data_IF_250934234166
#
_entry.id   IF_250934234166
#
_cell.length_a   1.000
_cell.length_b   1.000
_cell.length_c   1.000
_cell.angle_alpha   90.00
_cell.angle_beta   90.00
_cell.angle_gamma   90.00
#
_symmetry.space_group_name_H-M   'P 1'
#
loop_
_entity.id
_entity.type
_entity.pdbx_description
1 polymer ?
#
# COMPACT_ATOMS: atom_id res chain seq x y z
N UNK A 1 9.82 17.24 10.24
CA UNK A 1 10.02 16.25 11.20
C UNK A 1 10.38 16.44 12.74
N UNK A 2 10.48 17.62 13.56
CA UNK A 2 10.23 17.85 14.98
C UNK A 2 9.11 18.13 15.20
N UNK A 3 8.63 18.82 14.53
CA UNK A 3 6.81 19.40 14.36
C UNK A 3 6.26 18.44 14.07
N UNK A 4 6.23 17.98 13.47
CA UNK A 4 5.32 16.24 13.16
C UNK A 4 5.35 15.25 14.62
N UNK A 5 6.78 15.37 15.07
CA UNK A 5 6.79 14.43 16.05
C UNK A 5 5.87 15.18 17.45
N UNK A 6 6.14 16.39 17.83
CA UNK A 6 5.46 17.53 18.87
C UNK A 6 4.10 17.21 18.43
N UNK A 7 3.21 17.17 17.95
CA UNK A 7 2.06 17.04 17.51
C UNK A 7 1.63 15.26 17.57
N UNK A 8 2.12 14.07 16.89
CA UNK A 8 1.63 12.99 17.48
C UNK A 8 1.93 12.69 18.92
N UNK A 9 2.94 13.47 19.45
CA UNK A 9 3.50 13.05 21.25
C UNK A 9 1.83 13.63 21.91
N UNK A 10 1.34 14.61 21.37
CA UNK A 10 0.14 15.07 21.90
C UNK A 10 -1.32 14.45 21.55
N UNK A 11 -1.35 13.54 20.65
CA UNK A 11 -2.38 12.73 20.10
C UNK A 11 -2.64 11.25 20.16
N UNK A 12 -1.74 10.76 20.29
CA UNK A 12 -1.62 9.32 20.30
C UNK A 12 -0.95 9.10 21.86
N UNK A 13 -1.58 8.33 22.67
CA UNK A 13 -1.42 7.81 24.28
C UNK A 13 -0.37 7.15 24.18
N UNK A 14 0.65 6.58 24.92
CA UNK A 14 1.74 6.06 24.35
C UNK A 14 2.73 5.95 23.60
N UNK A 15 2.62 7.67 22.83
CA UNK A 15 3.97 8.12 21.61
C UNK A 15 4.87 7.55 21.79
N UNK A 16 5.94 7.04 21.35
CA UNK A 16 7.41 6.86 21.31
C UNK A 16 7.80 7.27 20.16
N UNK A 17 8.45 8.70 20.87
CA UNK A 17 9.23 9.51 19.96
C UNK A 17 10.48 8.70 19.39
N UNK A 18 11.33 7.68 20.27
CA UNK A 18 12.56 7.07 19.29
C UNK A 18 12.09 6.29 18.50
N UNK A 19 10.61 5.84 18.28
CA UNK A 19 9.77 5.13 17.49
C UNK A 19 9.34 5.42 16.08
N UNK A 20 8.92 6.60 16.44
CA UNK A 20 8.57 7.81 15.48
C UNK A 20 10.02 7.74 14.98
N UNK A 21 10.76 8.41 15.48
CA UNK A 21 11.69 9.16 14.13
C UNK A 21 12.66 7.90 13.86
N UNK A 22 12.74 6.58 14.55
CA UNK A 22 13.41 5.07 13.44
C UNK A 22 12.28 5.64 12.51
N UNK A 23 11.34 5.10 12.51
CA UNK A 23 10.22 4.66 11.55
C UNK A 23 10.22 6.18 10.19
N UNK A 24 10.10 7.40 10.93
CA UNK A 24 9.95 8.21 10.15
C UNK A 24 11.39 8.34 9.12
N UNK A 25 12.55 7.82 9.52
CA UNK A 25 13.84 7.70 8.68
C UNK A 25 13.78 5.93 8.10
N UNK A 26 13.06 4.84 8.95
CA UNK A 26 13.22 3.68 8.26
C UNK A 26 12.13 2.89 8.50
N UNK A 27 11.15 3.56 8.30
CA UNK A 27 9.70 3.05 8.15
C UNK A 27 9.46 1.98 7.31
N UNK A 28 9.68 2.29 5.82
CA UNK A 28 10.47 1.14 5.12
C UNK A 28 10.94 -0.12 5.44
N UNK A 29 11.93 0.00 6.34
CA UNK A 29 12.52 -1.40 6.68
C UNK A 29 11.90 -2.09 7.76
N UNK A 30 10.95 -1.31 8.70
CA UNK A 30 10.18 -1.52 9.48
C UNK A 30 9.09 -2.78 8.73
N UNK A 31 8.78 -2.22 7.86
CA UNK A 31 7.94 -3.45 7.10
C UNK A 31 8.35 -3.97 6.35
N UNK A 32 9.08 -3.77 5.62
CA UNK A 32 10.11 -4.83 4.89
C UNK A 32 10.32 -6.54 6.10
N UNK A 33 10.82 -5.48 7.14
CA UNK A 33 10.70 -6.87 8.31
C UNK A 33 9.84 -7.34 8.45
N UNK A 34 8.64 -7.00 8.91
CA UNK A 34 6.70 -7.36 8.58
C UNK A 34 6.52 -8.11 7.82
N UNK A 35 6.66 -7.51 6.56
CA UNK A 35 6.67 -8.76 5.55
C UNK A 35 7.55 -10.22 5.41
N UNK A 36 8.30 -9.73 5.40
CA UNK A 36 9.31 -10.86 6.06
C UNK A 36 8.93 -11.81 6.56
N UNK A 37 8.62 -11.82 7.97
CA UNK A 37 7.66 -12.37 8.56
C UNK A 37 6.76 -13.12 8.10
N UNK A 38 5.95 -12.29 8.17
CA UNK A 38 4.55 -13.10 7.02
C UNK A 38 5.21 -14.12 5.61
N UNK A 39 5.85 -14.04 5.24
CA UNK A 39 6.32 -15.12 3.87
C UNK A 39 7.20 -15.93 4.90
N UNK A 40 7.90 -15.54 6.08
CA UNK A 40 8.36 -17.12 6.83
C UNK A 40 7.41 -17.76 6.99
N UNK A 41 6.50 -17.15 8.15
CA UNK A 41 5.43 -17.78 8.56
C UNK A 41 4.68 -18.48 7.29
N UNK A 42 4.39 -18.03 6.22
CA UNK A 42 3.39 -19.01 5.07
C UNK A 42 4.93 -20.07 4.48
N UNK A 43 5.61 -20.03 4.67
CA UNK A 43 6.46 -21.61 3.95
C UNK A 43 7.24 -21.81 5.73
N UNK A 44 6.58 -21.37 6.70
CA UNK A 44 7.36 -22.29 7.67
C UNK A 44 6.49 -23.62 7.72
N UNK A 45 7.19 -25.07 7.77
CA UNK A 45 6.65 -26.43 7.85
C UNK A 45 6.73 -27.20 9.04
N UNK A 46 7.02 -25.93 9.98
CA UNK A 46 7.23 -26.52 11.62
C UNK A 46 6.07 -25.87 12.31
N UNK A 47 5.48 -26.47 13.25
CA UNK A 47 4.36 -25.53 13.73
C UNK A 47 4.74 -24.99 15.08
N UNK A 48 5.73 -25.19 15.41
CA UNK A 48 6.21 -24.19 16.75
C UNK A 48 6.72 -23.00 16.08
N UNK A 49 7.43 -23.18 15.20
CA UNK A 49 8.25 -22.17 14.48
C UNK A 49 7.00 -20.82 13.77
N UNK A 50 5.67 -21.29 13.06
CA UNK A 50 4.87 -20.68 12.87
C UNK A 50 3.93 -19.81 13.92
N UNK A 51 4.14 -20.80 14.89
CA UNK A 51 3.20 -19.97 16.09
C UNK A 51 4.24 -18.62 16.38
N UNK A 52 5.69 -19.32 16.70
CA UNK A 52 6.68 -18.22 17.15
C UNK A 52 6.24 -16.67 16.15
N UNK A 53 6.30 -17.16 15.03
CA UNK A 53 6.14 -16.01 13.56
C UNK A 53 4.93 -15.38 13.87
N UNK A 54 3.73 -16.02 13.94
CA UNK A 54 2.49 -15.37 14.02
C UNK A 54 2.34 -14.32 15.50
N UNK A 55 2.91 -14.82 16.52
CA UNK A 55 3.17 -14.19 17.88
C UNK A 55 4.13 -12.55 17.62
N UNK A 56 5.24 -12.91 16.91
CA UNK A 56 5.93 -11.55 16.43
C UNK A 56 5.01 -11.05 15.25
N UNK A 57 4.31 -10.95 14.63
CA UNK A 57 3.96 -10.59 13.47
C UNK A 57 2.49 -10.11 14.42
N UNK A 58 1.46 -10.24 15.10
CA UNK A 58 0.77 -9.80 16.25
C UNK A 58 1.50 -8.83 16.64
N UNK A 59 2.74 -8.77 17.51
CA UNK A 59 3.01 -7.94 18.49
C UNK A 59 3.79 -6.83 17.84
N UNK A 60 4.14 -6.59 16.19
CA UNK A 60 4.56 -5.30 15.74
C UNK A 60 3.24 -4.59 14.99
N UNK A 61 2.22 -5.90 15.06
CA UNK A 61 0.82 -4.96 14.10
C UNK A 61 0.56 -3.94 15.21
N UNK A 62 0.13 -4.61 16.85
CA UNK A 62 -0.53 -3.78 17.76
C UNK A 62 0.60 -2.46 17.96
N UNK A 63 1.61 -2.66 18.27
CA UNK A 63 3.04 -1.50 18.27
C UNK A 63 2.45 -0.70 17.07
N UNK A 64 2.75 -0.86 15.95
CA UNK A 64 3.00 0.21 15.04
C UNK A 64 1.16 0.84 15.08
N UNK A 65 0.17 -0.13 15.34
CA UNK A 65 -1.26 0.15 15.16
C UNK A 65 -0.92 0.94 16.39
N UNK A 66 -0.50 0.92 18.01
CA UNK A 66 -0.33 1.85 18.75
C UNK A 66 0.44 2.98 18.74
N UNK A 67 1.63 3.14 17.89
CA UNK A 67 2.06 4.94 16.99
C UNK A 67 1.23 5.09 16.14
N UNK A 68 -0.31 4.85 15.69
CA UNK A 68 -0.66 5.57 15.05
C UNK A 68 -0.95 5.22 12.97
N UNK A 69 -0.22 3.75 12.90
CA UNK A 69 -0.11 3.61 11.67
C UNK A 69 -1.80 3.00 11.76
N UNK A 70 -2.82 3.84 11.94
CA UNK A 70 -4.00 3.10 12.10
C UNK A 70 -4.67 4.30 11.16
N UNK A 71 -5.95 3.65 10.67
CA UNK A 71 -7.18 4.61 9.71
C UNK A 71 -7.58 5.78 10.34
N UNK A 72 -7.32 6.42 9.43
CA UNK A 72 -8.06 8.22 9.84
C UNK A 72 -6.65 9.02 9.79
N UNK A 73 -5.27 8.42 10.51
CA UNK A 73 -3.87 8.80 10.69
C UNK A 73 -3.48 9.30 9.73
N UNK A 74 -2.48 10.36 9.87
CA UNK A 74 -1.44 10.83 8.74
C UNK A 74 0.02 10.91 9.30
N UNK A 75 0.95 10.30 9.00
CA UNK A 75 2.39 9.85 9.13
C UNK A 75 3.28 11.30 7.71
N UNK A 76 2.97 12.67 7.96
CA UNK A 76 3.37 12.77 7.10
C UNK A 76 2.64 13.32 5.84
N UNK A 77 3.57 13.23 4.20
CA UNK A 77 3.07 13.47 3.33
C UNK A 77 2.63 12.36 2.61
N UNK A 78 1.24 12.21 2.37
CA UNK A 78 0.83 10.46 2.18
C UNK A 78 1.53 10.14 0.35
N UNK A 79 1.79 11.53 -0.37
CA UNK A 79 2.52 10.84 -1.42
C UNK A 79 3.73 9.70 -1.17
N UNK A 80 4.41 10.12 -0.24
CA UNK A 80 5.78 8.79 0.24
C UNK A 80 5.28 7.74 0.78
N UNK A 81 4.09 7.45 0.97
CA UNK A 81 3.64 6.30 2.10
C UNK A 81 3.57 5.34 0.87
N UNK A 82 3.27 5.48 -0.74
CA UNK A 82 3.20 4.27 -1.26
C UNK A 82 4.66 4.26 -1.72
N UNK A 83 6.03 4.51 -1.40
CA UNK A 83 7.30 3.91 -0.98
C UNK A 83 7.11 3.32 0.44
N UNK A 84 7.13 3.88 1.34
CA UNK A 84 7.65 3.43 2.68
C UNK A 84 6.42 2.10 2.82
N UNK A 85 5.02 1.88 2.81
CA UNK A 85 4.67 1.32 3.10
C UNK A 85 4.22 0.00 2.39
N UNK A 86 5.26 -0.23 1.20
CA UNK A 86 4.71 -1.62 0.42
C UNK A 86 5.20 -2.45 1.40
N UNK A 87 6.66 -2.50 2.27
CA UNK A 87 6.03 -4.06 3.34
C UNK A 87 4.84 -4.32 3.93
N UNK A 88 4.26 -3.14 4.45
CA UNK A 88 3.05 -3.04 5.10
C UNK A 88 1.62 -3.66 4.99
N UNK A 89 1.84 -3.70 3.30
CA UNK A 89 0.49 -3.95 2.32
C UNK A 89 0.43 -5.32 2.17
N UNK A 90 1.68 -5.91 1.87
CA UNK A 90 2.07 -7.31 1.74
C UNK A 90 1.62 -8.11 2.74
N UNK A 91 2.65 -7.34 3.78
CA UNK A 91 3.03 -8.30 5.22
C UNK A 91 0.93 -8.64 5.79
N UNK A 92 0.92 -7.61 5.33
CA UNK A 92 -1.14 -7.83 5.71
C UNK A 92 -1.96 -8.78 5.20
N UNK A 93 -1.68 -8.45 3.75
CA UNK A 93 -2.53 -9.41 2.86
C UNK A 93 -1.82 -11.21 2.99
N UNK A 94 -0.48 -11.24 3.57
CA UNK A 94 0.11 -12.65 3.28
C UNK A 94 -0.78 -13.18 5.37
N UNK A 95 -1.05 -11.85 5.93
CA UNK A 95 -1.33 -12.54 7.07
C UNK A 95 -3.09 -12.71 7.96
N UNK A 96 -3.64 -12.45 6.14
CA UNK A 96 -5.17 -12.03 6.59
C UNK A 96 -5.92 -13.32 7.70
N UNK A 97 -5.13 -14.04 7.24
CA UNK A 97 -6.07 -15.26 8.38
C UNK A 97 -5.81 -15.20 9.79
N UNK A 98 -4.66 -14.54 10.28
CA UNK A 98 -3.64 -14.71 11.46
C UNK A 98 -4.89 -13.52 11.89
N UNK A 99 -4.71 -12.34 11.25
CA UNK A 99 -5.50 -11.27 11.56
C UNK A 99 -7.24 -11.21 11.95
N UNK A 100 -7.40 -11.85 11.49
CA UNK A 100 -9.03 -12.69 11.37
C UNK A 100 -9.20 -13.34 12.62
N UNK A 101 -8.22 -14.44 12.96
CA UNK A 101 -8.38 -15.04 14.18
C UNK A 101 -8.09 -14.12 15.36
N UNK A 102 -7.16 -13.62 15.17
CA UNK A 102 -7.00 -12.33 16.20
C UNK A 102 -8.06 -10.94 16.68
N UNK A 103 -9.31 -11.19 15.75
CA UNK A 103 -9.95 -9.83 15.84
C UNK A 103 -9.39 -8.72 14.96
N UNK A 104 -8.74 -8.94 14.60
CA UNK A 104 -7.95 -7.72 13.86
C UNK A 104 -8.26 -6.92 12.27
N UNK A 105 -8.68 -7.86 11.83
CA UNK A 105 -8.86 -7.97 10.31
C UNK A 105 -9.57 -6.73 10.26
N UNK A 106 -10.40 -6.38 10.17
CA UNK A 106 -11.65 -4.92 10.09
C UNK A 106 -10.65 -3.80 9.66
N UNK A 107 -9.77 -3.97 11.03
CA UNK A 107 -8.69 -2.64 11.41
C UNK A 107 -7.98 -2.74 10.18
N UNK A 108 -7.04 -3.61 10.19
CA UNK A 108 -5.91 -3.29 9.27
C UNK A 108 -6.66 -3.36 8.02
N UNK A 109 -7.63 -3.83 7.72
CA UNK A 109 -8.54 -3.61 5.97
C UNK A 109 -8.73 -2.44 6.03
N UNK A 110 -8.94 -1.50 6.43
CA UNK A 110 -9.41 0.08 7.17
C UNK A 110 -8.24 0.49 6.74
N UNK A 111 -6.79 0.13 7.76
CA UNK A 111 -5.32 0.80 7.98
C UNK A 111 -5.46 1.04 5.98
N UNK A 112 -5.28 -0.37 5.22
CA UNK A 112 -4.55 -0.66 4.26
C UNK A 112 -5.46 0.42 3.14
N UNK A 113 -6.72 0.21 3.18
CA UNK A 113 -7.77 1.29 2.08
C UNK A 113 -7.01 2.43 2.35
N UNK A 114 -6.80 2.80 3.33
CA UNK A 114 -6.62 4.47 3.79
C UNK A 114 -5.27 4.74 3.50
N UNK A 115 -4.22 4.49 3.77
CA UNK A 115 -2.95 4.44 3.02
C UNK A 115 -2.74 4.42 1.38
N UNK A 116 -2.92 3.53 1.16
CA UNK A 116 -3.17 2.95 -0.43
C UNK A 116 -4.13 3.96 -0.90
N UNK A 117 -5.09 4.70 -0.31
CA UNK A 117 -6.01 6.19 -0.86
C UNK A 117 -7.00 4.89 -1.86
N UNK A 118 -7.44 3.76 -1.42
CA UNK A 118 -7.81 2.50 -2.48
C UNK A 118 -9.49 3.55 -3.28
N UNK A 119 -10.21 4.29 -2.27
CA UNK A 119 -11.37 4.94 -2.73
C UNK A 119 -11.20 6.33 -4.33
N UNK A 120 -9.82 6.17 -4.45
CA UNK A 120 -9.59 7.13 -6.10
C UNK A 120 -10.27 6.43 -6.71
N UNK A 121 -9.61 4.82 -6.79
CA UNK A 121 -10.25 4.05 -8.11
C UNK A 121 -11.74 3.82 -8.33
N UNK A 122 -12.50 4.69 -7.24
CA UNK A 122 -14.22 4.59 -7.48
C UNK A 122 -14.59 5.62 -8.53
N UNK A 123 -14.05 6.85 -8.58
CA UNK A 123 -14.45 7.54 -9.75
C UNK A 123 -14.37 7.13 -11.25
N UNK A 124 -15.55 7.45 -12.18
CA UNK A 124 -14.74 7.11 -13.46
C UNK A 124 -14.26 7.98 -13.86
N UNK A 125 -12.96 7.09 -14.14
CA UNK A 125 -11.75 8.64 -15.26
C UNK A 125 -12.56 9.32 -16.50
N UNK A 126 -12.17 10.63 -16.49
CA UNK A 126 -12.28 11.50 -16.87
C UNK A 126 -11.95 11.80 -18.67
N UNK A 127 -10.58 11.28 -18.56
CA UNK A 127 -9.33 11.52 -19.08
C UNK A 127 -8.38 10.48 -19.29
N UNK A 128 -7.71 9.68 -20.05
CA UNK A 128 -6.75 9.19 -20.33
C UNK A 128 -5.54 9.47 -19.60
N UNK A 129 -4.84 8.39 -19.25
CA UNK A 129 -3.39 8.59 -18.29
C UNK A 129 -3.79 8.76 -16.50
N UNK A 130 -2.95 7.73 -15.64
CA UNK A 130 -2.73 8.86 -14.30
C UNK A 130 -1.18 9.20 -14.36
N UNK A 131 -1.00 9.89 -13.24
CA UNK A 131 0.53 10.00 -12.95
C UNK A 131 1.38 9.02 -12.69
N UNK A 132 2.25 9.22 -13.10
CA UNK A 132 3.46 7.68 -13.24
C UNK A 132 3.56 7.10 -11.91
N UNK A 133 3.89 8.11 -11.14
CA UNK A 133 4.19 7.56 -9.41
C UNK A 133 3.22 7.24 -9.00
N UNK A 134 1.62 7.62 -9.57
CA UNK A 134 0.19 6.29 -8.98
C UNK A 134 1.10 4.79 -9.34
N UNK A 135 1.73 4.88 -10.56
CA UNK A 135 1.66 2.75 -11.15
C UNK A 135 2.40 3.01 -10.38
N UNK A 136 3.84 3.42 -10.03
CA UNK A 136 4.97 2.86 -9.18
C UNK A 136 4.49 2.67 -7.68
N UNK A 137 4.04 3.13 -7.05
CA UNK A 137 3.79 3.23 -5.37
C UNK A 137 2.60 3.42 -4.82
N UNK A 138 1.41 3.13 -5.61
CA UNK A 138 0.28 2.71 -4.99
C UNK A 138 -0.63 1.71 -5.32
N UNK A 139 0.01 0.88 -6.96
CA UNK A 139 -0.75 0.31 -7.81
C UNK A 139 -0.89 -1.53 -6.43
N UNK A 140 0.13 -1.23 -6.24
CA UNK A 140 0.83 -2.95 -5.09
C UNK A 140 -0.58 -2.65 -3.81
N UNK A 141 -0.59 -1.48 -3.06
CA UNK A 141 -0.90 -1.08 -1.93
C UNK A 141 -2.48 -1.47 -2.26
N UNK A 142 -2.98 -0.91 -3.52
CA UNK A 142 -4.65 -0.70 -3.31
C UNK A 142 -4.82 -2.10 -4.22
N UNK A 143 -4.31 -3.16 -4.85
CA UNK A 143 -4.64 -4.54 -4.66
C UNK A 143 -4.79 -4.76 -3.78
N UNK A 144 -3.45 -5.27 -2.85
CA UNK A 144 -3.31 -5.43 -1.74
C UNK A 144 -4.71 -5.24 -0.32
N UNK A 145 -4.85 -3.91 -0.60
CA UNK A 145 -6.24 -3.51 0.14
C UNK A 145 -7.70 -4.08 -0.35
N UNK A 146 -7.87 -4.38 -1.17
CA UNK A 146 -9.21 -5.19 -1.95
C UNK A 146 -8.90 -6.76 -2.03
N UNK A 147 -7.41 -6.89 -1.98
CA UNK A 147 -7.76 -8.58 -2.26
C UNK A 147 -7.95 -8.86 -0.71
N UNK A 148 -7.45 -7.90 0.74
CA UNK A 148 -7.85 -8.78 1.93
C UNK A 148 -9.04 -8.33 2.52
N UNK A 149 -10.10 -7.90 1.67
CA UNK A 149 -11.40 -7.90 1.72
C UNK A 149 -12.14 -9.15 1.83
N UNK A 150 -13.06 -9.36 2.65
CA UNK A 150 -14.05 -10.27 2.92
C UNK A 150 -14.89 -10.40 1.48
N UNK A 151 -15.19 -11.25 0.53
CA UNK A 151 -15.41 -12.13 -0.88
C UNK A 151 -16.89 -11.26 -0.61
N UNK A 152 -16.99 -10.15 -0.76
CA UNK A 152 -18.37 -9.51 -0.52
C UNK A 152 -18.73 -8.84 -2.07
N UNK A 153 -19.65 -8.39 -2.62
CA UNK A 153 -20.45 -7.53 -3.27
C UNK A 153 -19.52 -6.16 -3.39
N UNK A 154 -18.91 -5.27 -2.86
CA UNK A 154 -17.91 -4.69 -2.69
C UNK A 154 -16.60 -4.88 -3.02
N UNK A 155 -16.31 -5.74 -2.45
CA UNK A 155 -14.76 -6.14 -2.83
C UNK A 155 -15.21 -6.34 -4.31
N UNK A 156 -15.96 -7.39 -5.22
CA UNK A 156 -15.90 -7.26 -6.75
C UNK A 156 -15.88 -5.84 -7.28
N UNK A 157 -16.83 -4.93 -6.83
CA UNK A 157 -16.88 -3.64 -7.10
C UNK A 157 -15.79 -2.72 -7.13
N UNK A 158 -14.96 -2.84 -5.89
CA UNK A 158 -13.38 -2.07 -5.76
C UNK A 158 -12.42 -3.02 -7.14
N UNK A 159 -12.64 -4.46 -7.31
CA UNK A 159 -11.97 -4.85 -7.99
C UNK A 159 -12.25 -4.42 -9.45
N UNK A 160 -13.41 -4.27 -9.84
CA UNK A 160 -14.03 -3.65 -11.50
C UNK A 160 -13.50 -2.02 -11.17
N UNK A 161 -13.92 -1.48 -10.15
CA UNK A 161 -13.03 0.06 -10.30
C UNK A 161 -11.48 -0.15 -10.67
N UNK A 162 -11.10 -0.98 -9.61
CA UNK A 162 -9.69 -0.57 -9.95
C UNK A 162 -8.93 -1.13 -11.34
N UNK A 163 -9.63 -2.69 -11.82
CA UNK A 163 -9.23 -2.81 -13.55
C UNK A 163 -9.82 -1.70 -14.41
N UNK A 164 -10.87 -0.90 -13.89
CA UNK A 164 -11.45 0.46 -15.10
C UNK A 164 -10.01 1.40 -14.87
N UNK A 165 -9.67 1.35 -13.76
CA UNK A 165 -8.87 2.52 -13.43
C UNK A 165 -7.28 2.37 -14.08
N UNK A 166 -6.47 0.72 -13.95
CA UNK A 166 -5.62 0.55 -15.09
C UNK A 166 -6.18 1.06 -16.07
N UNK A 167 -7.19 0.24 -16.82
CA UNK A 167 -6.98 0.50 -18.03
C UNK A 167 -6.59 2.03 -18.77
N UNK A 168 -7.56 2.96 -18.20
CA UNK A 168 -7.80 4.42 -18.29
C UNK A 168 -6.17 4.91 -18.37
N UNK A 169 -5.53 4.49 -17.09
CA UNK A 169 -4.25 4.92 -16.66
C UNK A 169 -3.10 4.43 -17.24
N UNK A 170 -3.15 3.23 -18.26
CA UNK A 170 -2.10 2.60 -19.34
C UNK A 170 -2.83 3.25 -20.69
N UNK A 171 -3.67 3.86 -20.90
CA UNK A 171 -3.91 4.37 -22.57
C UNK A 171 -3.23 5.69 -22.58
N UNK A 172 -2.60 5.92 -23.35
CA UNK A 172 -1.61 6.87 -24.21
C UNK A 172 -2.73 8.20 -23.75
N UNK A 173 -2.15 9.49 -22.97
CA UNK A 173 -2.66 10.50 -22.33
C UNK A 173 -2.20 11.67 -23.36
N UNK A 174 -3.01 12.92 -23.79
CA UNK A 174 -3.29 14.10 -24.29
C UNK A 174 -1.79 14.88 -23.82
N UNK A 175 -1.40 15.74 -24.03
CA UNK A 175 -0.66 17.07 -23.24
C UNK A 175 0.38 16.89 -22.22
N UNK A 176 0.46 17.14 -21.40
CA UNK A 176 1.25 17.60 -20.69
C UNK A 176 1.04 16.50 -19.45
N UNK A 177 -0.11 16.11 -19.12
CA UNK A 177 -0.93 15.43 -18.20
C UNK A 177 -0.64 13.59 -18.78
N UNK A 178 -0.68 12.83 -17.08
CA UNK A 178 -1.12 11.59 -17.71
C UNK A 178 0.43 11.14 -17.72
N UNK A 179 0.68 9.37 -18.15
CA UNK A 179 1.89 9.01 -17.87
C UNK A 179 2.15 8.81 -18.97
N UNK A 180 1.54 7.52 -20.13
CA UNK A 180 2.35 6.97 -21.22
C UNK A 180 1.72 8.28 -22.04
N UNK A 181 2.64 8.28 -23.33
CA UNK A 181 2.35 9.12 -24.70
C UNK A 181 2.11 7.94 -25.69
N UNK A 182 1.81 8.79 -26.98
CA UNK A 182 1.69 7.78 -27.83
C UNK A 182 3.08 7.56 -28.67
N UNK A 183 4.04 8.28 -28.31
CA UNK A 183 5.42 8.19 -28.81
C UNK A 183 6.16 7.37 -28.09
N UNK A 184 5.47 6.60 -27.11
CA UNK A 184 6.49 6.12 -26.20
C UNK A 184 7.17 7.13 -24.88
N UNK A 185 7.00 7.99 -25.36
CA UNK A 185 7.63 9.10 -23.53
C UNK A 185 6.78 8.80 -22.65
N UNK A 186 7.57 8.97 -21.46
CA UNK A 186 6.52 9.00 -19.88
C UNK A 186 7.19 10.02 -19.29
N UNK A 187 5.36 10.55 -19.25
CA UNK A 187 5.70 11.54 -18.44
C UNK A 187 5.88 11.73 -17.29
N UNK A 188 6.14 12.75 -16.16
CA UNK A 188 5.96 12.84 -15.00
C UNK A 188 6.41 14.68 -14.49
N UNK A 189 5.38 14.99 -14.23
CA UNK A 189 5.94 16.67 -13.23
C UNK A 189 5.73 17.37 -14.65
N UNK A 190 4.99 17.05 -15.76
CA UNK A 190 4.65 17.75 -17.18
C UNK A 190 5.91 17.82 -18.05
N UNK A 191 6.78 16.69 -17.61
CA UNK A 191 8.12 16.76 -18.67
C UNK A 191 8.42 15.06 -18.82
N UNK A 192 8.85 14.93 -19.86
CA UNK A 192 9.65 13.16 -20.35
C UNK A 192 10.49 12.87 -19.23
N UNK A 193 10.21 11.79 -18.11
CA UNK A 193 10.98 11.68 -17.24
C UNK A 193 11.31 10.11 -17.01
N UNK A 194 12.19 9.71 -17.83
CA UNK A 194 12.92 8.26 -18.18
C UNK A 194 12.83 7.44 -16.85
N UNK A 195 13.11 8.49 -15.94
CA UNK A 195 13.68 7.81 -14.84
C UNK A 195 12.69 7.08 -13.81
N UNK A 196 11.15 7.96 -13.96
CA UNK A 196 10.13 7.01 -13.79
C UNK A 196 9.36 6.47 -13.94
N UNK A 197 9.74 6.04 -15.60
CA UNK A 197 9.13 5.30 -16.28
C UNK A 197 8.92 3.96 -15.83
N UNK A 198 10.37 3.45 -15.25
CA UNK A 198 10.94 2.01 -15.14
C UNK A 198 9.88 1.41 -13.68
N UNK A 199 9.71 2.19 -12.51
CA UNK A 199 8.59 2.07 -11.54
C UNK A 199 7.52 2.11 -11.84
N UNK A 200 6.90 2.72 -13.00
CA UNK A 200 5.75 2.79 -13.32
C UNK A 200 5.45 2.03 -14.35
N UNK A 201 6.12 1.26 -15.08
CA UNK A 201 6.32 0.36 -15.93
C UNK A 201 5.85 -1.22 -15.17
N UNK A 202 7.07 -1.30 -14.01
CA UNK A 202 6.85 -2.22 -13.04
C UNK A 202 5.63 -2.57 -12.64
N UNK A 203 5.06 -1.55 -12.06
CA UNK A 203 3.75 -1.36 -11.26
C UNK A 203 2.85 -1.77 -12.25
N UNK A 204 2.69 -1.25 -13.57
CA UNK A 204 1.65 -1.49 -14.39
C UNK A 204 1.48 -2.84 -14.76
N UNK A 205 2.62 -2.96 -15.20
CA UNK A 205 2.68 -5.13 -15.50
C UNK A 205 2.46 -5.80 -15.07
N UNK A 206 3.02 -5.73 -13.59
CA UNK A 206 2.80 -6.63 -12.23
C UNK A 206 1.25 -6.90 -12.17
N UNK A 207 0.12 -5.52 -12.10
CA UNK A 207 -0.96 -5.97 -12.09
C UNK A 207 -1.99 -6.33 -12.89
N UNK A 208 -1.23 -6.11 -14.46
CA UNK A 208 -1.62 -6.33 -15.63
C UNK A 208 -1.79 -8.16 -15.71
N UNK A 209 -0.16 -8.18 -15.07
CA UNK A 209 -0.19 -9.84 -15.41
C UNK A 209 -1.36 -10.78 -14.03
N UNK A 210 -1.03 -9.81 -12.76
CA UNK A 210 -2.27 -10.76 -11.65
C UNK A 210 -3.85 -10.51 -12.49
N UNK A 211 -4.25 -9.61 -13.14
CA UNK A 211 -5.58 -9.28 -13.12
C UNK A 211 -5.96 -10.23 -14.57
N UNK A 212 -4.77 -10.23 -15.41
CA UNK A 212 -5.10 -11.33 -16.64
C UNK A 212 -5.72 -12.66 -16.80
N UNK A 213 -6.04 -13.22 -15.67
CA UNK A 213 -6.75 -14.34 -15.95
C UNK A 213 -6.21 -15.79 -15.98
N UNK A 214 -4.68 -15.63 -15.51
CA UNK A 214 -4.31 -16.70 -15.16
C UNK A 214 -4.25 -17.72 -14.27
#
# INVERSE_FOLDING_TARGET
MVRQAEAYERMIPNWDKDMFTKLGMEMDKYFKLMKRIAIAYNNAADVAAQDELKQKFLAMYDHITDQGVAYGSCWGNIHHYGYSMRGLYVAYFLMKEVLNEAGKLNEAERTLRWYAITNEVYPKPTVNGIDIDSFNTQTQGRMASILIMEDTPEKLQYLRSFSRWLDYGCRPAQGLSGSFKKDGACFHHRNNYPAYAVGGLDGATNMIYLLSGT
#
